data_IF_558390722330
#
_entry.id   IF_558390722330
#
_cell.length_a   1.000
_cell.length_b   1.000
_cell.length_c   1.000
_cell.angle_alpha   90.00
_cell.angle_beta   90.00
_cell.angle_gamma   90.00
#
_symmetry.space_group_name_H-M   'P 1'
#
loop_
_entity.id
_entity.type
_entity.pdbx_description
1 polymer ?
#
# COMPACT_ATOMS: atom_id res chain seq x y z
N UNK A 1 23.04 8.39 10.35
CA UNK A 1 21.67 8.02 10.90
C UNK A 1 20.93 7.22 9.56
N UNK A 2 20.15 6.26 10.12
CA UNK A 2 19.07 5.33 9.47
C UNK A 2 18.07 6.44 8.91
N UNK A 3 17.32 5.69 7.45
CA UNK A 3 16.94 7.57 6.80
C UNK A 3 15.20 6.42 7.32
N UNK A 4 14.14 7.35 7.03
CA UNK A 4 12.99 6.87 7.11
C UNK A 4 12.41 5.46 7.42
N UNK A 5 11.76 4.80 7.89
CA UNK A 5 11.09 3.71 8.34
C UNK A 5 9.72 3.56 6.92
N UNK A 6 10.20 2.70 6.10
CA UNK A 6 8.80 2.22 5.35
C UNK A 6 7.67 1.50 5.84
N UNK A 7 6.84 1.37 6.47
CA UNK A 7 5.74 0.83 6.14
C UNK A 7 4.80 0.68 5.36
N UNK A 8 5.07 -0.44 4.86
CA UNK A 8 3.73 -1.04 4.38
C UNK A 8 2.48 -1.57 4.57
N UNK A 9 1.45 -1.45 4.06
CA UNK A 9 0.04 -1.56 4.03
C UNK A 9 -0.45 -2.72 2.65
N UNK A 10 -0.24 -4.07 2.67
CA UNK A 10 -1.09 -4.66 1.80
C UNK A 10 -2.31 -5.07 1.59
N UNK A 11 -3.35 -5.65 0.91
CA UNK A 11 -4.29 -6.85 1.11
C UNK A 11 -5.36 -6.69 -0.25
N UNK A 12 -6.36 -7.30 -0.13
CA UNK A 12 -7.11 -6.82 -1.01
C UNK A 12 -7.79 -5.68 -1.24
N UNK A 13 -8.29 -4.78 -2.29
CA UNK A 13 -9.63 -3.95 -2.47
C UNK A 13 -10.31 -4.36 -1.21
N UNK A 14 -10.94 -2.95 -0.68
CA UNK A 14 -12.01 -3.37 0.43
C UNK A 14 -11.41 -4.33 1.51
N UNK A 15 -9.95 -4.47 1.90
CA UNK A 15 -9.52 -5.10 2.92
C UNK A 15 -9.36 -3.96 4.25
N UNK A 16 -9.55 -2.46 4.04
CA UNK A 16 -9.33 -1.67 4.62
C UNK A 16 -7.78 -1.03 4.56
N UNK A 17 -7.54 -1.04 3.97
CA UNK A 17 -6.18 -0.77 3.78
C UNK A 17 -5.78 1.04 3.87
N UNK A 18 -6.34 1.38 3.08
CA UNK A 18 -6.55 3.28 2.96
C UNK A 18 -6.92 3.05 4.29
N UNK A 19 -8.11 3.17 4.99
CA UNK A 19 -8.13 3.67 6.37
C UNK A 19 -7.52 3.25 7.18
N UNK A 20 -6.81 2.14 7.48
CA UNK A 20 -5.59 1.75 8.44
C UNK A 20 -4.53 2.90 8.01
N UNK A 21 -3.91 2.81 6.92
CA UNK A 21 -3.01 3.64 6.46
C UNK A 21 -3.20 5.27 6.62
N UNK A 22 -4.25 5.65 7.00
CA UNK A 22 -4.98 7.10 7.73
C UNK A 22 -4.46 6.47 9.01
N UNK A 23 -5.39 6.21 9.29
CA UNK A 23 -5.12 5.63 10.98
C UNK A 23 -3.22 5.78 11.43
N UNK A 24 -2.59 4.84 11.49
CA UNK A 24 -1.37 4.73 10.93
C UNK A 24 -0.86 6.25 10.70
N UNK A 25 -1.19 6.96 9.88
CA UNK A 25 -0.35 8.24 9.82
C UNK A 25 -0.92 9.24 10.77
N UNK A 26 -1.97 9.66 11.33
CA UNK A 26 -2.24 10.02 12.52
C UNK A 26 -1.48 9.98 13.68
N UNK A 27 -1.36 8.36 13.64
CA UNK A 27 -0.59 7.60 14.86
C UNK A 27 0.82 8.34 14.90
N UNK A 28 1.49 7.97 13.43
CA UNK A 28 3.16 8.46 13.68
C UNK A 28 3.16 10.29 13.13
N UNK A 29 2.28 10.84 13.78
CA UNK A 29 2.34 12.31 13.52
C UNK A 29 2.17 13.03 12.20
N UNK A 30 1.83 12.39 11.11
CA UNK A 30 1.45 12.81 9.70
C UNK A 30 2.43 12.00 9.08
N UNK A 31 2.28 10.98 9.04
CA UNK A 31 3.37 10.06 8.44
C UNK A 31 2.73 10.42 7.05
N UNK A 32 3.69 10.49 5.97
CA UNK A 32 2.93 10.72 4.56
C UNK A 32 2.76 9.04 4.01
N UNK A 33 1.70 9.19 3.63
CA UNK A 33 1.13 7.72 2.50
C UNK A 33 1.46 7.92 0.72
N UNK A 34 2.03 7.21 0.43
CA UNK A 34 2.32 7.12 -1.22
C UNK A 34 1.02 5.82 -0.88
N UNK A 35 0.32 6.68 -1.86
CA UNK A 35 -0.80 5.18 -2.34
C UNK A 35 -0.48 4.53 -4.01
N UNK A 36 -0.34 3.60 -3.92
CA UNK A 36 -0.14 2.84 -4.92
C UNK A 36 -1.42 2.81 -6.20
N UNK A 37 -2.32 3.15 -5.83
CA UNK A 37 -3.47 3.44 -7.00
C UNK A 37 -3.18 5.23 -7.58
N UNK A 38 -2.41 6.11 -6.99
CA UNK A 38 -2.08 7.40 -7.72
C UNK A 38 -1.19 6.59 -8.39
N UNK A 39 -0.25 5.81 -8.55
CA UNK A 39 0.73 5.59 -9.75
C UNK A 39 0.56 4.44 -10.70
N UNK A 40 -0.76 3.82 -10.74
CA UNK A 40 -0.71 2.50 -11.26
C UNK A 40 -2.10 2.84 -12.99
N UNK A 41 -1.07 2.28 -13.93
CA UNK A 41 -1.72 2.77 -15.06
C UNK A 41 -2.33 1.26 -15.18
N UNK A 42 -3.00 0.03 -14.76
CA UNK A 42 -3.46 -1.25 -14.82
C UNK A 42 -4.76 -0.70 -15.47
N UNK A 43 -5.06 0.11 -14.72
CA UNK A 43 -6.79 0.16 -14.77
C UNK A 43 -7.15 0.87 -16.29
N UNK A 44 -6.35 1.29 -17.19
CA UNK A 44 -6.61 1.58 -18.43
C UNK A 44 -6.24 0.94 -19.50
N UNK A 45 -5.58 -0.10 -18.49
CA UNK A 45 -5.15 -1.56 -20.05
C UNK A 45 -6.52 -1.83 -20.48
N UNK A 46 -6.55 -1.80 -22.05
CA UNK A 46 -7.81 -2.71 -22.74
C UNK A 46 -7.96 -4.07 -21.90
N UNK A 47 -9.02 -4.99 -21.82
CA UNK A 47 -9.13 -6.17 -21.50
C UNK A 47 -7.97 -7.34 -22.06
N UNK A 48 -8.13 -7.35 -23.22
CA UNK A 48 -7.06 -8.27 -23.72
C UNK A 48 -5.75 -8.05 -23.28
N UNK A 49 -5.03 -6.82 -23.18
CA UNK A 49 -3.70 -6.38 -22.57
C UNK A 49 -3.58 -7.22 -21.25
N UNK A 50 -4.50 -7.34 -20.72
CA UNK A 50 -4.88 -7.95 -19.25
C UNK A 50 -4.99 -9.55 -18.75
N UNK A 51 -5.63 -9.94 -19.55
CA UNK A 51 -5.76 -11.40 -19.82
C UNK A 51 -4.19 -11.77 -20.90
N UNK A 52 -3.90 -11.28 -21.29
CA UNK A 52 -2.43 -11.81 -22.10
C UNK A 52 -1.45 -11.36 -20.88
N UNK A 53 -1.68 -10.60 -20.08
CA UNK A 53 -0.73 -10.52 -18.57
C UNK A 53 -0.86 -11.58 -17.12
N UNK A 54 -2.01 -11.71 -17.27
CA UNK A 54 -2.83 -13.06 -16.55
C UNK A 54 -2.04 -14.50 -17.51
N UNK A 55 -2.10 -14.75 -18.79
CA UNK A 55 -2.07 -15.68 -18.91
C UNK A 55 -0.09 -16.30 -19.27
N UNK A 56 0.57 -14.90 -18.72
CA UNK A 56 2.16 -14.96 -18.44
C UNK A 56 2.59 -15.45 -17.24
N UNK A 57 1.53 -15.29 -16.31
CA UNK A 57 1.51 -15.63 -14.94
C UNK A 57 1.74 -14.66 -14.11
N UNK A 58 1.26 -13.49 -14.39
CA UNK A 58 0.72 -12.11 -13.54
C UNK A 58 1.94 -11.39 -13.51
N UNK A 59 3.42 -11.27 -14.29
CA UNK A 59 4.62 -10.64 -13.50
C UNK A 59 4.25 -9.45 -13.32
N UNK A 60 4.75 -9.23 -11.59
CA UNK A 60 4.61 -7.89 -10.88
C UNK A 60 5.33 -7.10 -11.14
N UNK A 61 6.52 -7.10 -12.16
CA UNK A 61 7.87 -6.08 -12.88
C UNK A 61 7.21 -5.69 -13.63
N UNK A 62 5.96 -6.20 -14.31
CA UNK A 62 5.71 -5.88 -15.52
C UNK A 62 3.95 -4.46 -14.92
N UNK A 63 3.77 -4.65 -14.04
CA UNK A 63 2.93 -3.72 -13.84
C UNK A 63 3.72 -2.17 -13.76
N UNK A 64 3.31 -1.25 -14.96
CA UNK A 64 3.70 0.06 -14.55
C UNK A 64 3.05 1.23 -13.73
N UNK A 65 4.15 1.53 -12.44
CA UNK A 65 3.95 2.21 -11.90
C UNK A 65 4.42 3.71 -11.90
N UNK A 66 4.58 4.45 -12.54
CA UNK A 66 5.95 5.26 -13.07
C UNK A 66 5.77 6.18 -11.78
N UNK A 67 6.96 6.17 -11.28
CA UNK A 67 7.69 7.36 -10.35
C UNK A 67 7.33 6.72 -8.94
N UNK A 68 6.86 5.65 -8.52
CA UNK A 68 6.26 5.37 -7.44
C UNK A 68 7.86 4.74 -6.47
N UNK A 69 8.56 4.10 -7.14
CA UNK A 69 9.72 3.85 -6.82
C UNK A 69 10.84 4.83 -6.43
N UNK A 70 10.89 5.96 -7.32
CA UNK A 70 11.75 7.46 -7.24
C UNK A 70 11.04 8.75 -6.17
N UNK A 71 9.99 8.72 -6.25
CA UNK A 71 9.36 9.01 -4.97
C UNK A 71 9.43 8.78 -3.75
N UNK A 72 9.33 6.98 -3.25
CA UNK A 72 9.94 6.68 -2.81
C UNK A 72 11.16 6.63 -2.10
N UNK A 73 11.80 6.23 -3.08
CA UNK A 73 13.42 6.42 -2.84
C UNK A 73 13.35 8.21 -2.35
N UNK A 74 12.91 8.78 -3.01
CA UNK A 74 13.07 10.58 -2.46
C UNK A 74 12.85 10.68 -0.98
N UNK A 75 11.15 9.80 -0.74
CA UNK A 75 11.04 10.21 0.62
C UNK A 75 11.83 9.92 1.75
N UNK A 76 12.70 8.72 1.40
CA UNK A 76 13.77 8.03 2.38
C UNK A 76 14.57 8.71 2.69
N UNK A 77 15.06 9.35 1.44
CA UNK A 77 16.15 10.63 1.69
C UNK A 77 15.92 11.85 2.36
N UNK A 78 14.51 11.85 2.83
CA UNK A 78 14.24 13.42 3.05
C UNK A 78 13.88 14.41 2.30
N UNK A 79 13.48 14.01 1.35
CA UNK A 79 13.16 14.80 0.12
C UNK A 79 11.54 15.14 -0.35
N UNK A 80 11.18 16.51 -0.24
CA UNK A 80 9.93 16.25 -0.38
C UNK A 80 9.30 15.78 -1.91
N UNK A 81 8.04 15.14 -2.06
CA UNK A 81 7.51 14.48 -3.55
C UNK A 81 6.27 15.01 -3.48
N UNK A 82 5.54 15.16 -4.66
CA UNK A 82 4.31 15.19 -4.96
C UNK A 82 3.56 14.51 -4.59
N UNK A 83 2.16 14.80 -3.65
CA UNK A 83 0.92 14.09 -3.15
C UNK A 83 -0.07 14.35 -4.76
N UNK A 84 0.21 12.72 -5.11
CA UNK A 84 -0.59 12.42 -6.65
C UNK A 84 -2.09 12.25 -6.24
N UNK A 85 -1.87 11.79 -5.26
CA UNK A 85 -3.21 11.35 -4.27
C UNK A 85 -4.82 12.72 -3.81
N UNK A 86 -3.97 13.78 -3.08
CA UNK A 86 -4.45 14.78 -3.02
C UNK A 86 -4.05 16.17 -3.31
N UNK A 87 -2.82 15.74 -4.17
CA UNK A 87 -2.17 17.44 -4.65
C UNK A 87 -1.62 18.02 -3.28
N UNK A 88 -0.51 18.87 -3.78
CA UNK A 88 0.36 19.29 -2.57
C UNK A 88 1.58 18.37 -2.44
N UNK A 89 2.24 18.29 -1.31
CA UNK A 89 3.53 17.74 -1.00
C UNK A 89 3.56 17.10 -0.02
N UNK A 90 4.12 15.63 -0.44
CA UNK A 90 4.36 15.09 0.78
C UNK A 90 5.83 15.22 1.36
N UNK A 91 5.77 14.77 2.86
CA UNK A 91 7.10 15.13 3.57
C UNK A 91 7.30 14.50 4.96
N UNK A 92 7.88 13.62 5.10
CA UNK A 92 8.81 12.39 6.22
C UNK A 92 8.82 13.61 7.58
N UNK A 93 7.50 13.24 8.47
CA UNK A 93 6.75 13.84 9.26
C UNK A 93 8.15 13.61 10.37
N UNK A 94 8.69 14.83 10.86
CA UNK A 94 10.21 15.25 11.97
C UNK A 94 9.23 15.46 13.40
N UNK A 95 8.61 14.14 13.39
CA UNK A 95 8.24 14.63 14.99
C UNK A 95 8.13 13.57 16.43
N UNK A 96 8.67 13.47 16.63
CA UNK A 96 9.48 12.65 18.29
C UNK A 96 10.83 11.65 17.94
N UNK A 97 10.97 11.09 19.10
CA UNK A 97 12.35 10.64 19.27
C UNK A 97 12.39 9.04 18.84
N UNK A 98 12.81 9.26 17.41
CA UNK A 98 12.72 7.87 16.63
C UNK A 98 12.67 8.02 15.01
N UNK A 99 12.54 7.21 14.29
CA UNK A 99 12.96 7.15 12.80
C UNK A 99 11.38 7.51 12.50
N UNK A 100 11.58 8.67 11.10
CA UNK A 100 10.36 9.13 10.71
C UNK A 100 9.56 8.00 9.77
N UNK A 101 8.56 7.57 9.86
CA UNK A 101 7.73 6.56 9.20
C UNK A 101 7.37 7.02 7.71
N UNK A 102 7.69 6.56 6.55
CA UNK A 102 6.23 6.76 5.54
C UNK A 102 5.64 5.08 5.21
N UNK A 103 4.59 5.74 4.94
CA UNK A 103 3.52 4.70 4.62
C UNK A 103 3.28 4.50 3.12
N UNK A 104 3.53 3.28 2.81
CA UNK A 104 3.38 2.49 1.60
C UNK A 104 1.71 2.29 1.18
N UNK A 105 0.72 2.40 1.12
CA UNK A 105 -0.51 1.76 0.84
C UNK A 105 -0.70 0.77 -0.76
N UNK A 106 -0.63 -0.22 -0.93
CA UNK A 106 0.21 -0.74 -1.82
C UNK A 106 -1.12 -2.15 -2.29
N UNK A 107 -0.77 -2.58 -3.48
CA UNK A 107 -0.96 -4.14 -4.00
C UNK A 107 0.01 -4.90 -4.25
N UNK A 108 1.54 -4.53 -4.15
CA UNK A 108 2.21 -5.08 -4.72
C UNK A 108 3.03 -5.56 -3.50
N UNK A 109 2.90 -4.95 -2.30
CA UNK A 109 3.89 -5.91 -1.26
C UNK A 109 5.53 -5.34 -1.56
N UNK A 110 6.39 -6.80 -1.56
CA UNK A 110 7.57 -6.99 -1.63
C UNK A 110 7.60 -7.46 -3.02
N UNK A 111 6.65 -7.79 -3.68
CA UNK A 111 6.89 -8.57 -5.25
C UNK A 111 6.95 -7.70 -6.18
N UNK A 112 7.07 -6.42 -6.13
CA UNK A 112 7.86 -5.12 -7.60
C UNK A 112 8.69 -5.04 -7.24
N UNK A 113 9.61 -4.91 -8.01
CA UNK A 113 11.08 -4.99 -7.27
C UNK A 113 11.41 -3.53 -7.46
N UNK A 114 10.62 -2.10 -7.91
CA UNK A 114 11.04 -1.27 -7.67
C UNK A 114 10.71 -0.04 -6.49
N UNK A 115 9.85 -1.05 -5.89
CA UNK A 115 9.32 -0.73 -4.43
C UNK A 115 9.76 -1.98 -3.32
N UNK A 116 9.92 -3.16 -3.51
CA UNK A 116 9.92 -4.41 -2.89
C UNK A 116 11.28 -3.75 -1.88
N UNK A 117 12.35 -3.32 -2.32
CA UNK A 117 13.79 -3.89 -1.62
C UNK A 117 13.65 -2.39 -0.88
N UNK A 118 12.88 -1.51 -0.71
CA UNK A 118 12.48 -0.67 0.00
C UNK A 118 11.68 -0.68 1.48
N UNK A 119 10.50 -1.43 1.60
CA UNK A 119 9.52 -2.01 2.54
C UNK A 119 10.60 -2.35 3.71
N UNK A 120 10.65 -1.74 5.08
CA UNK A 120 11.16 -2.28 6.04
C UNK A 120 10.26 -3.21 6.54
N UNK A 121 8.95 -2.80 6.96
CA UNK A 121 8.32 -3.65 7.69
C UNK A 121 6.84 -3.41 6.42
N UNK A 122 6.16 -5.12 6.25
CA UNK A 122 5.23 -4.87 5.34
C UNK A 122 4.02 -6.05 6.19
N UNK A 123 2.54 -5.25 6.38
CA UNK A 123 1.93 -5.93 7.07
C UNK A 123 0.62 -6.32 5.87
N UNK A 124 -0.11 -7.36 5.79
CA UNK A 124 -0.67 -8.16 5.39
C UNK A 124 -2.53 -8.12 6.04
N UNK A 125 -3.18 -7.28 5.39
CA UNK A 125 -4.43 -7.33 5.68
C UNK A 125 -5.50 -8.86 5.19
N UNK A 126 -5.04 -9.54 6.09
CA UNK A 126 -5.81 -10.84 5.97
C UNK A 126 -7.32 -11.03 5.87
N UNK A 127 -8.09 -10.37 4.65
CA UNK A 127 -9.29 -10.65 4.79
C UNK A 127 -10.12 -11.41 3.56
N UNK A 128 -10.92 -12.48 3.72
CA UNK A 128 -11.45 -13.10 2.61
C UNK A 128 -12.40 -11.95 1.46
N UNK A 129 -12.02 -12.79 0.79
CA UNK A 129 -12.36 -11.94 -1.21
C UNK A 129 -13.37 -11.70 -1.28
N UNK A 130 -14.65 -12.76 -0.72
CA UNK A 130 -15.82 -12.25 -0.63
C UNK A 130 -16.49 -10.79 0.59
N UNK A 131 -15.89 -11.02 1.41
CA UNK A 131 -15.60 -10.33 2.25
C UNK A 131 -15.49 -8.85 1.91
N UNK A 132 -14.01 -8.98 1.34
CA UNK A 132 -13.50 -7.60 1.13
C UNK A 132 -14.31 -7.44 -0.50
N UNK A 133 -14.74 -7.87 -1.09
CA UNK A 133 -15.80 -7.60 -2.51
C UNK A 133 -17.26 -6.79 -1.64
N UNK A 134 -17.69 -7.41 -0.68
CA UNK A 134 -18.73 -7.22 -0.26
C UNK A 134 -18.82 -5.53 0.34
N UNK A 135 -17.19 -5.43 1.28
CA UNK A 135 -17.06 -3.86 1.88
C UNK A 135 -16.61 -2.65 0.56
N UNK A 136 -16.34 -3.48 -0.38
CA UNK A 136 -15.82 -2.97 -1.63
C UNK A 136 -17.12 -1.86 -2.21
N UNK A 137 -18.55 -3.11 -2.21
CA UNK A 137 -19.55 -2.85 -3.17
C UNK A 137 -20.24 -1.44 -2.02
N UNK A 138 -19.94 -2.11 -0.50
CA UNK A 138 -20.64 -1.24 -0.04
C UNK A 138 -20.25 0.66 -0.07
N UNK A 139 -18.75 0.56 -0.40
CA UNK A 139 -18.22 1.83 -0.76
C UNK A 139 -19.01 2.37 -1.46
N UNK A 140 -19.31 2.05 -2.89
CA UNK A 140 -20.01 2.26 -3.96
C UNK A 140 -20.93 3.23 -3.75
N UNK A 141 -22.22 2.25 -2.97
CA UNK A 141 -23.46 2.64 -2.67
C UNK A 141 -23.13 3.92 -1.65
N UNK A 142 -22.60 3.90 -0.09
CA UNK A 142 -22.34 4.82 0.43
C UNK A 142 -21.68 6.20 -0.33
N UNK A 143 -21.06 5.93 -1.46
CA UNK A 143 -20.41 6.64 -1.84
C UNK A 143 -21.83 7.68 -2.95
N UNK A 144 -22.38 7.01 -3.19
CA UNK A 144 -23.77 7.50 -4.16
C UNK A 144 -24.88 8.29 -3.15
N UNK A 145 -24.56 7.83 -1.87
CA UNK A 145 -25.26 8.39 -0.55
C UNK A 145 -25.06 9.65 -0.49
N UNK A 146 -23.45 10.40 -0.28
CA UNK A 146 -22.89 11.08 0.06
C UNK A 146 -22.92 12.18 -0.83
N UNK A 147 -23.19 11.49 -2.14
CA UNK A 147 -23.38 12.62 -3.39
C UNK A 147 -24.21 12.14 -4.43
N UNK A 148 -25.47 12.10 -3.94
CA UNK A 148 -26.60 11.92 -5.23
C UNK A 148 -26.11 12.52 -6.53
N UNK A 149 -25.35 13.21 -6.93
CA UNK A 149 -24.96 14.03 -8.30
C UNK A 149 -23.82 13.11 -9.43
N UNK A 150 -23.48 12.57 -8.13
CA UNK A 150 -22.04 11.18 -8.71
C UNK A 150 -22.94 10.26 -8.47
N UNK A 151 -24.03 9.94 -8.27
CA UNK A 151 -24.59 8.46 -7.96
C UNK A 151 -24.60 7.55 -9.54
N UNK A 152 -24.98 8.57 -10.63
CA UNK A 152 -24.88 7.32 -11.88
C UNK A 152 -23.72 7.55 -12.09
N UNK A 153 -21.86 8.32 -12.12
CA UNK A 153 -21.06 7.55 -12.37
C UNK A 153 -20.33 6.63 -11.48
N UNK A 154 -20.71 6.61 -9.97
CA UNK A 154 -20.72 5.74 -9.00
C UNK A 154 -21.17 4.42 -9.96
N UNK A 155 -22.35 4.41 -9.76
CA UNK A 155 -23.03 2.99 -10.24
C UNK A 155 -22.32 2.56 -12.05
N UNK A 156 -22.00 3.25 -12.76
CA UNK A 156 -20.69 2.74 -14.10
C UNK A 156 -19.99 2.01 -13.47
N UNK A 157 -19.14 2.92 -12.79
CA UNK A 157 -17.63 2.16 -12.20
C UNK A 157 -18.13 1.33 -11.20
N UNK A 158 -19.15 0.84 -10.55
CA UNK A 158 -19.50 -0.70 -9.96
C UNK A 158 -19.82 -1.68 -10.98
N UNK A 159 -20.39 -0.96 -12.10
CA UNK A 159 -20.69 -2.07 -12.97
C UNK A 159 -19.46 -2.59 -13.79
N UNK A 160 -18.98 -1.43 -14.33
CA UNK A 160 -17.70 -1.91 -14.72
C UNK A 160 -16.31 -2.61 -14.04
N UNK A 161 -16.42 -2.54 -12.68
CA UNK A 161 -16.15 -3.41 -11.38
C UNK A 161 -16.34 -5.00 -11.36
N UNK A 162 -18.10 -5.15 -11.30
CA UNK A 162 -18.60 -6.13 -11.25
C UNK A 162 -17.92 -7.22 -12.91
N UNK A 163 -18.17 -6.44 -14.11
CA UNK A 163 -18.55 -7.11 -15.38
C UNK A 163 -16.88 -7.64 -15.81
N UNK A 164 -15.55 -7.03 -14.72
CA UNK A 164 -14.49 -7.36 -15.03
C UNK A 164 -14.06 -8.48 -13.37
N UNK A 165 -14.96 -9.01 -12.91
CA UNK A 165 -14.46 -9.51 -11.37
C UNK A 165 -14.13 -11.22 -11.62
N UNK A 166 -15.05 -11.66 -12.50
CA UNK A 166 -14.66 -13.07 -12.14
C UNK A 166 -13.53 -13.39 -13.40
N UNK A 167 -13.54 -13.03 -13.90
CA UNK A 167 -12.57 -13.03 -15.39
C UNK A 167 -11.26 -12.43 -14.94
N UNK A 168 -10.99 -11.29 -14.36
CA UNK A 168 -9.77 -10.82 -14.09
C UNK A 168 -9.17 -10.24 -12.67
N UNK A 169 -10.25 -9.51 -11.71
CA UNK A 169 -10.18 -9.25 -10.72
C UNK A 169 -10.01 -10.55 -9.46
N UNK A 170 -11.17 -10.88 -9.43
CA UNK A 170 -10.55 -12.32 -8.38
C UNK A 170 -9.34 -13.25 -8.60
N UNK A 171 -9.22 -13.58 -9.80
CA UNK A 171 -8.10 -14.20 -9.88
C UNK A 171 -6.27 -12.99 -9.88
N UNK A 172 -6.12 -12.12 -9.76
CA UNK A 172 -5.48 -10.88 -9.55
C UNK A 172 -5.44 -11.00 -7.88
N UNK A 173 -6.17 -10.47 -7.71
CA UNK A 173 -6.32 -10.83 -6.26
C UNK A 173 -6.49 -11.94 -4.93
N UNK A 174 -6.35 -13.35 -5.79
CA UNK A 174 -5.90 -14.81 -5.23
C UNK A 174 -4.83 -14.62 -5.61
N UNK A 175 -3.80 -14.44 -6.57
CA UNK A 175 -2.25 -14.53 -6.88
C UNK A 175 -2.04 -13.41 -6.07
N UNK A 176 -1.82 -12.45 -6.14
CA UNK A 176 -1.84 -10.71 -5.19
C UNK A 176 -1.66 -11.66 -3.43
N UNK A 177 -3.00 -12.82 -3.20
CA UNK A 177 -2.47 -13.21 -1.82
C UNK A 177 -1.50 -13.97 -1.40
N UNK A 178 -1.59 -15.07 -2.64
CA UNK A 178 -0.49 -16.44 -2.70
C UNK A 178 0.95 -15.44 -2.94
N UNK A 179 1.14 -14.77 -3.33
CA UNK A 179 2.66 -13.94 -3.70
C UNK A 179 2.99 -12.74 -2.69
N UNK A 180 1.87 -12.32 -2.13
CA UNK A 180 2.51 -11.47 -1.23
C UNK A 180 2.20 -11.35 0.43
N UNK A 181 1.13 -12.73 0.85
CA UNK A 181 1.05 -12.77 2.18
C UNK A 181 2.27 -13.47 2.37
N UNK A 182 2.95 -14.50 2.23
CA UNK A 182 3.59 -15.00 2.88
C UNK A 182 4.97 -14.30 2.54
N UNK A 183 5.26 -13.23 2.36
CA UNK A 183 6.33 -12.29 2.38
C UNK A 183 6.13 -11.09 3.39
N UNK A 184 4.94 -11.42 4.43
CA UNK A 184 4.60 -10.54 5.02
C UNK A 184 5.47 -10.68 6.24
N UNK A 185 5.62 -9.16 7.26
CA UNK A 185 6.38 -9.21 8.33
C UNK A 185 5.42 -9.79 9.60
N UNK A 186 4.04 -9.19 9.36
CA UNK A 186 2.60 -9.41 9.92
C UNK A 186 1.56 -9.46 8.94
N UNK A 187 0.69 -10.55 9.73
CA UNK A 187 -0.54 -10.96 9.20
C UNK A 187 -2.26 -10.28 9.68
N UNK A 188 -2.79 -9.66 9.67
CA UNK A 188 -3.52 -8.95 10.50
C UNK A 188 -5.13 -9.51 10.01
N UNK A 189 -5.76 -10.10 10.61
CA UNK A 189 -6.92 -10.73 10.20
C UNK A 189 -8.13 -9.55 10.49
N UNK A 190 -9.34 -10.08 10.81
CA UNK A 190 -10.12 -9.55 11.14
C UNK A 190 -10.30 -8.58 12.38
N UNK A 191 -10.31 -7.36 12.08
CA UNK A 191 -10.02 -6.44 13.13
C UNK A 191 -11.05 -5.30 13.32
N UNK A 192 -10.43 -4.16 14.23
CA UNK A 192 -10.62 -2.37 14.14
C UNK A 192 -9.52 -1.95 13.41
N UNK A 193 -9.79 -0.42 12.89
CA UNK A 193 -8.43 0.05 12.69
C UNK A 193 -7.72 0.19 14.12
N UNK A 194 -8.15 0.76 14.85
CA UNK A 194 -7.48 0.45 16.13
C UNK A 194 -6.93 -0.71 16.35
N UNK A 195 -7.11 -1.62 16.57
CA UNK A 195 -6.65 -2.80 16.95
C UNK A 195 -5.27 -3.37 16.19
N UNK A 196 -5.70 -2.91 14.68
CA UNK A 196 -4.69 -3.13 13.78
C UNK A 196 -3.23 -2.06 14.43
N UNK A 197 -3.66 -0.81 14.48
CA UNK A 197 -3.07 0.30 15.05
C UNK A 197 -2.19 -0.16 16.15
N UNK A 198 -2.63 -0.61 17.05
CA UNK A 198 -2.06 -1.08 18.41
C UNK A 198 -1.21 -2.12 18.04
N UNK A 199 -1.62 -3.38 17.48
CA UNK A 199 -0.66 -4.59 17.01
C UNK A 199 0.43 -4.02 16.13
N UNK A 200 0.36 -3.39 14.88
CA UNK A 200 1.10 -3.02 14.23
C UNK A 200 2.47 -2.05 15.32
N UNK A 201 1.98 -0.79 16.04
CA UNK A 201 2.88 -0.42 16.82
C UNK A 201 3.68 -1.09 17.99
N UNK A 202 3.06 -1.86 18.15
CA UNK A 202 3.96 -2.63 19.29
C UNK A 202 4.77 -3.28 18.53
N UNK A 203 4.47 -4.26 17.32
CA UNK A 203 5.32 -4.43 16.59
C UNK A 203 7.02 -4.04 15.76
N UNK A 204 6.37 -3.13 15.99
CA UNK A 204 7.26 -1.78 15.19
C UNK A 204 7.78 -0.73 16.26
N UNK A 205 7.58 -0.64 17.60
CA UNK A 205 7.80 0.76 17.95
C UNK A 205 9.90 0.21 18.51
N UNK A 206 9.78 -0.55 18.95
CA UNK A 206 12.06 -1.08 19.29
C UNK A 206 12.14 -0.87 18.43
N UNK A 207 11.72 -1.50 16.68
CA UNK A 207 12.79 -0.94 15.55
C UNK A 207 12.83 0.31 15.16
N UNK A 208 12.02 1.13 15.54
CA UNK A 208 12.25 3.00 15.04
C UNK A 208 13.03 3.13 16.37
N UNK A 209 12.61 3.05 17.31
CA UNK A 209 13.22 3.37 18.50
C UNK A 209 15.23 2.82 19.17
N UNK A 210 15.66 1.87 18.07
CA UNK A 210 16.66 1.42 17.62
C UNK A 210 17.38 2.40 17.69
N UNK A 211 18.68 2.49 18.36
CA UNK A 211 19.95 3.29 17.61
C UNK A 211 20.36 2.93 16.32
N UNK A 212 21.15 3.47 14.98
CA UNK A 212 21.30 3.09 14.01
C UNK A 212 22.51 2.20 14.86
N UNK A 213 22.54 1.12 13.93
CA UNK A 213 24.19 -0.04 14.51
C UNK A 213 25.15 0.53 13.60
N UNK A 214 26.26 1.14 14.66
CA UNK A 214 27.33 1.52 13.93
C UNK A 214 27.69 0.89 12.63
N UNK A 215 27.98 0.89 11.43
CA UNK A 215 28.60 0.12 10.31
C UNK A 215 29.83 0.06 11.28
N UNK A 216 30.83 -0.71 11.37
CA UNK A 216 32.29 -1.31 11.59
C UNK A 216 32.23 -1.04 10.44
N UNK A 217 33.35 0.34 10.13
CA UNK A 217 34.54 0.47 9.36
C UNK A 217 35.61 -0.52 9.23
N UNK A 218 35.60 -1.29 8.62
CA UNK A 218 36.86 -2.30 8.72
C UNK A 218 38.31 -1.14 8.41
N UNK A 219 38.48 -0.84 9.24
CA UNK A 219 40.57 -0.23 9.41
C UNK A 219 40.66 -1.25 9.09
N UNK A 220 41.26 -1.33 7.44
CA UNK A 220 42.45 -2.06 7.15
C UNK A 220 43.09 -0.90 7.41
N UNK A 221 44.33 -1.09 8.41
CA UNK A 221 45.15 0.11 8.30
C UNK A 221 46.69 -0.42 7.45
N UNK A 222 47.75 -0.55 7.03
CA UNK A 222 48.36 -0.73 5.83
C UNK A 222 49.66 -1.97 5.86
#
# INVERSE_FOLDING_TARGET
MSGPFVLAVAGPPGSGKSTLSYALSETFGGAPILAYDAYEAVTTWPPEQVAAWLARGAPFDALPVPGLAEDLARLRRGEPVPDRERGGTLRPARRGAGRPVILLDTLLGRAHPGTGGQIDHLVWLDLPLDIALARKLRSFTEGARREPSAASRLLGALDAYLGRYDMLLHPTYALQRDRIRPAADQILGAGTPAEHVAAIRSAIQPILMAAPTPTAYGGAEP
#
